data_IF_049885140274
#
_entry.id   IF_049885140274
#
_cell.length_a   1.000
_cell.length_b   1.000
_cell.length_c   1.000
_cell.angle_alpha   90.00
_cell.angle_beta   90.00
_cell.angle_gamma   90.00
#
_symmetry.space_group_name_H-M   'P 1'
#
loop_
_entity.id
_entity.type
_entity.pdbx_description
1 polymer ?
#
# COMPACT_ATOMS: atom_id res chain seq x y z
N UNK A 1 11.81 39.92 -24.44
CA UNK A 1 11.36 38.66 -24.99
C UNK A 1 9.97 38.40 -23.93
N UNK A 2 9.06 38.61 -24.71
CA UNK A 2 7.92 38.65 -23.76
C UNK A 2 7.51 37.30 -23.41
N UNK A 3 6.80 37.61 -22.16
CA UNK A 3 6.19 35.95 -22.05
C UNK A 3 4.76 35.47 -22.38
N UNK A 4 4.88 34.11 -22.85
CA UNK A 4 3.73 33.65 -23.61
C UNK A 4 2.55 33.71 -23.19
N UNK A 5 1.34 34.40 -23.35
CA UNK A 5 0.31 33.85 -22.43
C UNK A 5 -0.24 32.52 -22.24
N UNK A 6 -0.60 32.17 -21.31
CA UNK A 6 -0.55 31.07 -19.96
C UNK A 6 -1.58 29.61 -21.46
N UNK A 7 -1.94 30.24 -22.04
CA UNK A 7 -3.23 29.58 -23.17
C UNK A 7 -2.05 29.63 -24.88
N UNK A 8 -0.89 29.87 -24.64
CA UNK A 8 -0.20 29.68 -26.10
C UNK A 8 0.16 28.19 -26.39
N UNK A 9 -0.01 28.55 -27.88
CA UNK A 9 0.38 26.88 -27.88
C UNK A 9 1.59 26.64 -27.56
N UNK A 10 2.87 27.68 -27.63
CA UNK A 10 3.86 27.37 -26.99
C UNK A 10 4.21 27.50 -25.43
N UNK A 11 3.17 28.23 -24.47
CA UNK A 11 3.37 27.55 -23.17
C UNK A 11 2.13 26.43 -22.75
N UNK A 12 1.39 25.62 -23.91
CA UNK A 12 0.82 24.65 -23.56
C UNK A 12 1.86 23.32 -23.78
N UNK A 13 2.56 23.69 -24.96
CA UNK A 13 3.56 22.64 -25.20
C UNK A 13 4.58 22.70 -24.49
N UNK A 14 5.44 23.50 -23.84
CA UNK A 14 6.26 23.46 -22.76
C UNK A 14 5.78 22.90 -21.66
N UNK A 15 4.64 23.20 -21.00
CA UNK A 15 4.07 22.51 -20.58
C UNK A 15 3.70 21.06 -20.05
N UNK A 16 3.25 20.39 -21.42
CA UNK A 16 3.31 19.15 -22.16
C UNK A 16 4.27 18.16 -22.17
N UNK A 17 5.71 19.04 -22.49
CA UNK A 17 6.98 18.40 -22.16
C UNK A 17 7.67 18.44 -21.28
N UNK A 18 7.29 19.33 -20.07
CA UNK A 18 7.50 19.02 -18.77
C UNK A 18 6.91 18.45 -17.91
N UNK A 19 5.55 18.07 -18.69
CA UNK A 19 4.96 16.84 -17.64
C UNK A 19 5.95 15.20 -17.58
N UNK A 20 6.42 15.18 -18.75
CA UNK A 20 7.11 13.69 -19.03
C UNK A 20 8.11 13.51 -17.69
N UNK A 21 8.22 12.67 -16.69
CA UNK A 21 9.34 12.42 -16.04
C UNK A 21 10.70 12.41 -16.61
N UNK A 22 11.06 13.80 -17.03
CA UNK A 22 12.36 13.78 -16.96
C UNK A 22 13.12 13.65 -15.99
N UNK A 23 14.52 13.09 -15.84
CA UNK A 23 15.33 12.59 -15.07
C UNK A 23 15.73 14.09 -14.34
N UNK A 24 15.56 14.21 -13.15
CA UNK A 24 15.97 15.00 -12.12
C UNK A 24 17.47 16.10 -12.51
N UNK A 25 18.61 15.14 -13.01
CA UNK A 25 19.73 15.53 -13.51
C UNK A 25 19.84 16.87 -14.09
N UNK A 26 18.96 17.72 -14.26
CA UNK A 26 18.93 18.89 -14.76
C UNK A 26 18.17 20.18 -13.88
N UNK A 27 18.27 19.42 -12.77
CA UNK A 27 17.28 20.35 -11.58
C UNK A 27 17.76 21.29 -10.98
N UNK A 28 17.69 22.58 -10.40
CA UNK A 28 18.38 23.51 -9.42
C UNK A 28 17.82 23.51 -8.21
N UNK A 29 17.87 22.58 -7.35
CA UNK A 29 17.45 23.17 -5.54
C UNK A 29 17.51 24.74 -5.21
N UNK A 30 18.24 25.28 -5.73
CA UNK A 30 18.57 26.20 -5.05
C UNK A 30 17.21 27.66 -5.74
N UNK A 31 17.52 27.35 -7.22
CA UNK A 31 16.41 28.27 -7.62
C UNK A 31 15.21 27.36 -7.69
N UNK A 32 14.44 26.27 -7.35
CA UNK A 32 13.49 25.21 -7.58
C UNK A 32 13.09 25.24 -8.94
N UNK A 33 14.44 25.17 -9.86
CA UNK A 33 14.17 25.18 -11.09
C UNK A 33 14.74 24.26 -12.01
N UNK A 34 13.92 23.07 -12.66
CA UNK A 34 13.79 22.37 -14.06
C UNK A 34 14.76 22.95 -14.96
N UNK A 35 15.41 22.99 -15.39
CA UNK A 35 16.15 22.93 -16.58
C UNK A 35 16.01 22.05 -17.41
N UNK A 36 16.23 22.03 -19.04
CA UNK A 36 15.31 20.99 -19.82
C UNK A 36 16.32 20.16 -20.27
N UNK A 37 17.73 20.78 -20.41
CA UNK A 37 19.12 20.14 -21.15
C UNK A 37 20.17 20.58 -19.70
N UNK A 38 21.45 20.06 -20.30
CA UNK A 38 22.39 20.22 -19.86
C UNK A 38 22.89 21.88 -20.54
N UNK A 39 22.37 22.02 -21.74
CA UNK A 39 22.97 23.49 -21.57
C UNK A 39 22.09 24.45 -21.19
N UNK A 40 21.09 24.06 -20.68
CA UNK A 40 20.54 24.68 -20.39
C UNK A 40 20.71 25.48 -18.79
N UNK A 41 20.64 24.11 -18.22
CA UNK A 41 21.38 23.61 -16.71
C UNK A 41 22.56 24.76 -16.90
N UNK A 42 23.54 24.39 -17.26
CA UNK A 42 24.35 25.37 -17.35
C UNK A 42 24.61 27.36 -17.20
N UNK A 43 23.50 27.67 -18.54
CA UNK A 43 22.85 28.83 -18.68
C UNK A 43 22.74 29.31 -17.65
N UNK A 44 21.90 28.58 -16.91
CA UNK A 44 21.01 28.58 -15.29
C UNK A 44 22.21 29.04 -14.45
N UNK A 45 23.13 27.98 -14.05
CA UNK A 45 24.14 28.14 -13.44
C UNK A 45 24.67 29.74 -13.64
N UNK A 46 25.19 29.92 -14.64
CA UNK A 46 25.42 31.25 -15.00
C UNK A 46 24.98 32.53 -14.93
N UNK A 47 23.70 31.81 -14.49
CA UNK A 47 23.03 33.29 -14.45
C UNK A 47 23.06 34.07 -13.18
N UNK A 48 22.68 35.45 -13.43
CA UNK A 48 22.71 36.58 -11.63
C UNK A 48 21.80 36.11 -11.06
N UNK A 49 20.66 35.49 -11.20
CA UNK A 49 20.22 35.06 -10.76
C UNK A 49 20.00 34.21 -9.70
N UNK A 50 20.70 32.62 -10.08
CA UNK A 50 21.13 31.82 -9.46
C UNK A 50 22.63 32.39 -8.63
N UNK A 51 23.40 33.12 -9.15
CA UNK A 51 24.39 33.39 -8.56
C UNK A 51 24.08 33.99 -7.49
N UNK A 52 22.87 35.22 -7.36
CA UNK A 52 22.59 36.08 -6.23
C UNK A 52 22.34 34.95 -5.15
N UNK A 53 21.52 34.13 -5.48
CA UNK A 53 20.79 32.81 -4.52
C UNK A 53 22.08 32.16 -3.86
N UNK A 54 22.60 31.85 -4.77
CA UNK A 54 24.11 31.11 -4.16
C UNK A 54 24.60 32.24 -3.23
N UNK A 55 25.08 33.63 -3.37
CA UNK A 55 25.77 34.33 -2.65
C UNK A 55 25.01 34.47 -0.93
N UNK A 56 23.27 34.64 -1.66
CA UNK A 56 22.78 34.80 -0.43
C UNK A 56 22.56 33.38 0.65
N UNK A 57 23.15 32.46 -0.02
CA UNK A 57 23.20 31.00 0.73
C UNK A 57 24.99 31.15 1.40
N UNK A 58 25.55 31.56 0.59
CA UNK A 58 26.93 31.65 1.54
C UNK A 58 27.27 32.28 2.68
N UNK A 59 26.63 33.37 2.95
CA UNK A 59 26.15 34.43 4.15
C UNK A 59 25.33 33.54 5.36
N UNK A 60 24.81 32.46 5.30
CA UNK A 60 24.70 31.70 6.20
C UNK A 60 24.16 30.17 5.71
N UNK A 61 24.47 29.37 5.57
CA UNK A 61 24.85 27.79 4.87
C UNK A 61 24.02 26.89 5.60
N UNK A 62 24.31 27.56 7.24
CA UNK A 62 22.99 26.29 7.86
C UNK A 62 22.07 26.89 8.36
N UNK A 63 20.95 28.07 8.10
CA UNK A 63 19.84 28.64 8.07
C UNK A 63 19.28 27.73 6.84
N UNK A 64 19.78 27.77 5.47
CA UNK A 64 19.32 27.29 4.40
C UNK A 64 19.19 25.92 4.51
N UNK A 65 20.71 24.96 5.17
CA UNK A 65 20.15 23.52 5.19
C UNK A 65 19.23 23.55 6.36
N UNK A 66 18.62 23.96 7.20
CA UNK A 66 17.79 23.79 8.14
C UNK A 66 16.58 24.29 7.56
N UNK A 67 16.41 25.47 7.05
CA UNK A 67 15.24 25.23 5.85
C UNK A 67 14.86 24.35 5.30
N UNK A 68 15.58 23.40 4.35
CA UNK A 68 15.50 22.69 3.35
C UNK A 68 15.05 21.25 4.22
N UNK A 69 15.90 21.21 5.33
CA UNK A 69 15.39 20.45 6.32
C UNK A 69 14.51 19.38 7.00
N UNK A 70 13.65 21.24 7.27
CA UNK A 70 12.48 21.08 7.81
C UNK A 70 11.55 20.93 7.04
N UNK A 71 11.44 21.32 5.68
CA UNK A 71 10.74 21.15 4.28
C UNK A 71 10.25 19.34 3.99
N UNK A 72 11.91 19.05 3.53
CA UNK A 72 12.02 17.42 3.60
C UNK A 72 11.26 16.89 4.74
N UNK A 73 11.52 17.16 5.97
CA UNK A 73 10.70 16.49 6.90
C UNK A 73 9.40 16.35 6.79
N UNK A 74 8.77 17.93 6.40
CA UNK A 74 7.15 18.15 6.88
C UNK A 74 6.21 17.05 5.91
N UNK A 75 7.63 17.27 4.19
CA UNK A 75 6.84 16.64 3.32
C UNK A 75 6.23 15.27 3.63
N UNK A 76 7.73 14.66 4.06
CA UNK A 76 7.42 13.45 4.11
C UNK A 76 6.95 12.77 5.38
N UNK A 77 6.62 13.64 6.30
CA UNK A 77 5.65 13.21 7.14
C UNK A 77 3.93 13.53 6.77
N UNK A 78 4.54 14.22 5.94
CA UNK A 78 2.46 14.20 4.99
C UNK A 78 2.35 13.37 4.17
N UNK A 79 3.34 12.82 3.09
CA UNK A 79 2.76 11.71 2.83
C UNK A 79 2.43 10.18 3.60
N UNK A 80 3.50 10.14 4.65
CA UNK A 80 3.52 8.73 5.34
C UNK A 80 2.08 8.49 5.87
N UNK A 81 1.31 9.90 6.42
CA UNK A 81 0.40 10.12 6.92
C UNK A 81 -0.78 9.85 6.66
N UNK A 82 -0.47 11.11 5.03
CA UNK A 82 -1.51 10.76 4.06
C UNK A 82 -2.21 9.60 3.21
N UNK A 83 -0.77 8.32 2.91
CA UNK A 83 -0.54 7.52 2.03
C UNK A 83 -0.51 6.12 3.31
N UNK A 84 0.02 6.48 3.91
CA UNK A 84 0.27 5.30 4.73
C UNK A 84 -0.21 5.19 6.09
N UNK A 85 -0.58 5.94 6.74
CA UNK A 85 -1.27 5.96 7.98
C UNK A 85 -0.24 5.63 9.28
N UNK A 86 -0.79 4.52 10.03
CA UNK A 86 -0.01 4.17 11.13
C UNK A 86 0.54 2.53 10.51
N UNK A 87 0.26 2.33 9.34
CA UNK A 87 0.99 1.23 9.07
C UNK A 87 2.20 0.96 9.12
N UNK A 88 3.22 0.05 8.94
CA UNK A 88 4.97 -0.43 9.40
C UNK A 88 5.25 -0.41 7.78
N UNK A 89 5.71 0.28 7.06
CA UNK A 89 6.22 0.25 5.68
C UNK A 89 8.01 0.36 5.77
N UNK A 90 8.02 -0.24 4.70
CA UNK A 90 9.55 0.05 3.90
C UNK A 90 10.25 1.18 3.60
N UNK A 91 10.91 2.00 4.83
CA UNK A 91 11.76 3.35 4.61
C UNK A 91 11.95 3.69 3.00
N UNK A 92 12.34 2.72 2.17
CA UNK A 92 13.02 3.00 0.74
C UNK A 92 11.26 3.11 -0.04
N UNK A 93 10.29 2.45 0.07
CA UNK A 93 9.10 2.62 -0.53
C UNK A 93 8.15 3.89 -0.48
N UNK A 94 9.04 4.47 0.74
CA UNK A 94 7.94 5.72 0.96
C UNK A 94 8.93 6.94 0.21
N UNK A 95 10.05 6.73 0.68
CA UNK A 95 11.63 7.63 -0.25
C UNK A 95 11.11 7.15 -1.58
N UNK A 96 10.59 6.35 -2.05
CA UNK A 96 10.58 6.43 -3.61
C UNK A 96 9.52 7.43 -4.17
N UNK A 97 8.41 7.22 -3.62
CA UNK A 97 7.01 7.49 -3.74
C UNK A 97 7.38 9.39 -3.26
N UNK A 98 8.44 9.58 -2.51
CA UNK A 98 8.31 11.01 -2.28
C UNK A 98 9.40 11.68 -2.95
N UNK A 99 10.18 11.16 -4.09
CA UNK A 99 11.02 11.44 -4.87
C UNK A 99 9.74 11.40 -5.89
N UNK A 100 8.80 10.30 -6.68
CA UNK A 100 8.02 10.59 -7.82
C UNK A 100 7.46 12.32 -7.83
N UNK A 101 7.34 13.20 -7.18
CA UNK A 101 6.59 14.22 -7.05
C UNK A 101 8.30 15.05 -7.60
N UNK A 102 8.07 16.78 -8.25
CA UNK A 102 8.70 17.01 -9.09
C UNK A 102 9.54 18.19 -8.22
N UNK A 103 8.79 18.74 -7.50
CA UNK A 103 9.04 19.65 -6.70
C UNK A 103 9.43 19.26 -5.15
N UNK A 104 9.95 18.03 -5.05
CA UNK A 104 10.46 17.41 -3.87
C UNK A 104 12.01 17.83 -3.31
N UNK A 105 12.49 18.32 -2.27
CA UNK A 105 13.70 18.88 -1.75
C UNK A 105 14.40 17.35 -1.73
N UNK A 106 15.34 17.36 -2.74
CA UNK A 106 15.97 15.72 -2.73
C UNK A 106 17.22 16.04 -1.30
N UNK A 107 17.48 14.69 -0.86
CA UNK A 107 18.04 14.21 0.84
C UNK A 107 18.93 15.26 0.49
N UNK A 108 20.21 14.87 -0.59
CA UNK A 108 21.53 15.53 -0.48
C UNK A 108 21.33 17.24 -0.21
N UNK A 109 20.21 17.77 -0.08
CA UNK A 109 19.85 19.07 0.18
C UNK A 109 19.37 19.69 2.03
N UNK A 110 19.45 18.02 2.64
CA UNK A 110 19.14 18.45 4.20
C UNK A 110 20.25 18.31 4.85
N UNK A 111 20.42 17.95 5.77
CA UNK A 111 21.61 17.95 7.03
C UNK A 111 21.20 15.98 7.05
N UNK A 112 20.90 15.05 6.12
CA UNK A 112 20.83 13.51 6.68
C UNK A 112 21.43 13.73 5.20
N UNK A 113 22.67 12.43 5.34
CA UNK A 113 23.22 12.37 4.09
C UNK A 113 22.69 10.81 3.39
N UNK A 114 21.93 10.18 4.82
CA UNK A 114 21.45 8.79 4.11
C UNK A 114 20.33 9.21 4.62
N UNK A 115 19.44 7.87 3.98
CA UNK A 115 17.97 7.59 4.49
C UNK A 115 17.80 6.89 5.70
N UNK A 116 18.85 6.36 5.87
CA UNK A 116 19.20 5.57 7.64
C UNK A 116 19.53 6.21 8.63
N UNK A 117 20.27 7.36 7.77
CA UNK A 117 20.44 8.61 9.30
C UNK A 117 19.12 9.71 9.31
N UNK A 118 18.61 9.88 8.40
CA UNK A 118 16.92 10.01 9.04
C UNK A 118 16.01 9.25 9.42
N UNK A 119 15.91 8.10 9.04
CA UNK A 119 15.39 7.77 9.82
C UNK A 119 15.55 7.28 11.12
N UNK A 120 16.93 6.93 12.00
CA UNK A 120 16.93 6.99 12.97
C UNK A 120 16.94 8.25 13.63
N UNK A 121 16.93 9.51 13.07
CA UNK A 121 16.33 10.70 13.98
C UNK A 121 15.21 10.82 13.62
N UNK A 122 14.24 10.60 12.95
CA UNK A 122 13.12 10.13 13.69
C UNK A 122 12.26 9.57 14.71
N UNK A 123 13.30 8.27 14.46
CA UNK A 123 13.02 7.53 16.35
C UNK A 123 13.56 8.25 16.80
N UNK A 124 14.42 8.79 17.44
CA UNK A 124 14.78 9.78 18.45
C UNK A 124 14.33 11.21 18.88
N UNK A 125 13.08 11.60 17.92
CA UNK A 125 12.22 12.58 17.75
C UNK A 125 10.87 11.87 18.38
N UNK A 126 10.72 10.92 17.93
CA UNK A 126 9.81 10.22 18.27
C UNK A 126 8.00 10.17 17.32
N UNK A 127 8.54 10.94 16.15
CA UNK A 127 7.45 10.87 15.41
C UNK A 127 7.24 9.67 14.53
N UNK A 128 8.23 8.65 14.55
CA UNK A 128 7.67 7.66 14.07
C UNK A 128 8.19 6.19 15.03
N UNK A 129 7.75 5.10 14.71
CA UNK A 129 8.72 4.03 15.36
C UNK A 129 9.35 3.31 14.23
N UNK A 130 10.67 3.29 14.59
CA UNK A 130 11.77 2.42 13.33
C UNK A 130 12.14 1.42 13.86
N UNK A 131 11.99 -0.16 13.62
CA UNK A 131 12.43 -1.18 13.52
C UNK A 131 13.61 -1.19 12.36
N UNK A 132 14.79 -2.09 12.79
CA UNK A 132 15.88 -2.35 11.57
C UNK A 132 15.57 -4.21 11.64
N UNK A 133 15.72 -4.49 10.15
CA UNK A 133 15.23 -6.04 9.66
C UNK A 133 16.32 -6.31 9.20
N UNK A 134 16.70 -7.50 8.74
CA UNK A 134 17.64 -7.83 7.79
C UNK A 134 17.32 -7.65 6.85
N UNK A 135 15.67 -7.65 5.94
CA UNK A 135 15.80 -6.39 4.99
C UNK A 135 15.50 -5.51 4.41
N UNK A 136 16.07 -4.04 5.58
CA UNK A 136 16.30 -3.18 6.29
C UNK A 136 15.04 -2.49 6.86
N UNK A 137 15.23 -0.87 6.77
CA UNK A 137 14.73 0.09 7.94
C UNK A 137 13.54 -0.07 7.57
N UNK A 138 12.31 -0.23 8.41
CA UNK A 138 10.59 -0.14 8.26
C UNK A 138 10.43 0.77 9.31
N UNK A 139 9.76 1.83 8.93
CA UNK A 139 9.02 3.12 9.98
C UNK A 139 7.50 2.84 10.04
N UNK A 140 6.84 3.52 11.18
CA UNK A 140 5.22 3.25 11.34
C UNK A 140 5.21 4.82 11.62
N UNK A 141 4.58 5.60 11.22
CA UNK A 141 4.02 7.10 11.86
C UNK A 141 3.69 6.90 13.03
N UNK A 142 3.88 7.64 14.14
CA UNK A 142 3.09 8.09 15.30
C UNK A 142 2.40 9.12 15.56
N UNK A 143 0.99 8.88 14.87
CA UNK A 143 -0.13 9.70 15.12
C UNK A 143 -0.28 10.21 16.67
N UNK A 144 -0.36 11.44 16.52
CA UNK A 144 -0.10 12.14 17.75
C UNK A 144 -1.94 12.88 18.40
N UNK A 145 -2.49 13.04 17.28
CA UNK A 145 -3.92 13.68 17.62
C UNK A 145 -4.32 12.60 18.30
N UNK A 146 -5.20 13.02 19.33
CA UNK A 146 -5.81 12.34 20.45
C UNK A 146 -7.49 12.03 19.36
N UNK A 147 -7.58 12.34 18.49
CA UNK A 147 -8.79 11.59 17.51
C UNK A 147 -8.46 10.17 17.15
N UNK A 148 -7.36 10.20 16.13
CA UNK A 148 -6.79 9.29 15.90
C UNK A 148 -6.27 8.27 16.95
N UNK A 149 -5.95 8.54 17.78
CA UNK A 149 -5.71 7.89 19.32
C UNK A 149 -6.85 6.63 19.65
N UNK A 150 -8.11 7.46 19.55
CA UNK A 150 -8.99 7.16 20.04
C UNK A 150 -9.96 6.05 19.29
N UNK A 151 -9.78 6.34 17.43
CA UNK A 151 -10.16 5.54 16.81
C UNK A 151 -9.46 4.19 16.69
N UNK A 152 -8.15 4.56 17.10
CA UNK A 152 -7.38 3.06 17.26
C UNK A 152 -7.51 2.60 18.59
N UNK A 153 -7.61 3.37 19.67
CA UNK A 153 -7.95 2.27 19.94
C UNK A 153 -9.65 1.81 20.47
N UNK A 154 -10.09 2.45 19.79
CA UNK A 154 -11.49 2.17 19.77
C UNK A 154 -11.69 0.45 18.55
N UNK A 155 -10.75 0.69 17.43
CA UNK A 155 -10.57 -0.96 16.39
C UNK A 155 -9.67 -1.53 17.11
N UNK A 156 -9.42 -1.45 18.09
CA UNK A 156 -8.12 -2.39 18.92
C UNK A 156 -9.38 -3.14 20.02
N UNK A 157 -9.93 -2.52 20.31
CA UNK A 157 -10.74 -3.11 21.42
C UNK A 157 -12.37 -3.45 21.02
N UNK A 158 -12.69 -3.38 19.39
CA UNK A 158 -13.83 -3.82 18.98
C UNK A 158 -13.00 -5.23 18.24
N UNK A 159 -11.63 -5.16 17.88
CA UNK A 159 -10.91 -6.50 17.13
C UNK A 159 -10.96 -7.36 18.33
N UNK A 160 -10.75 -6.76 19.71
CA UNK A 160 -10.03 -8.06 20.93
C UNK A 160 -11.74 -8.21 21.48
N UNK A 161 -13.14 -7.42 21.25
CA UNK A 161 -13.99 -8.00 21.22
C UNK A 161 -14.46 -9.08 20.29
N UNK A 162 -14.51 -8.91 18.92
CA UNK A 162 -14.54 -9.79 17.76
C UNK A 162 -13.83 -11.09 18.27
N UNK A 163 -12.30 -11.08 18.70
CA UNK A 163 -12.01 -12.61 19.06
C UNK A 163 -12.45 -12.83 20.27
N UNK A 164 -12.68 -12.49 21.06
CA UNK A 164 -13.10 -13.04 22.43
C UNK A 164 -14.37 -13.73 21.83
N UNK A 165 -15.32 -13.11 21.25
CA UNK A 165 -16.67 -13.34 20.62
C UNK A 165 -16.42 -14.90 19.48
N UNK A 166 -15.30 -14.89 18.93
CA UNK A 166 -15.05 -16.02 18.03
C UNK A 166 -14.69 -17.12 18.68
N UNK A 167 -13.94 -17.05 19.62
CA UNK A 167 -13.88 -18.27 20.83
C UNK A 167 -14.51 -18.68 21.27
N UNK A 168 -15.73 -17.63 21.43
CA UNK A 168 -16.30 -18.15 22.81
C UNK A 168 -17.59 -19.01 21.68
N UNK A 169 -17.65 -18.40 20.50
CA UNK A 169 -18.66 -19.34 18.92
C UNK A 169 -18.18 -20.53 18.79
N UNK A 170 -16.73 -20.65 18.92
CA UNK A 170 -15.82 -22.04 18.28
C UNK A 170 -16.06 -23.24 19.44
N UNK A 171 -16.28 -22.75 20.65
CA UNK A 171 -16.28 -23.61 21.60
C UNK A 171 -17.92 -23.90 22.12
N UNK A 172 -18.79 -23.12 21.71
CA UNK A 172 -20.24 -23.28 21.53
C UNK A 172 -20.36 -24.43 20.54
N UNK A 173 -19.89 -24.18 19.17
CA UNK A 173 -19.60 -25.26 18.26
C UNK A 173 -19.32 -26.47 18.26
N UNK A 174 -17.80 -26.41 18.54
CA UNK A 174 -17.60 -28.00 19.50
C UNK A 174 -17.84 -28.34 20.26
N UNK A 175 -18.71 -28.08 21.35
CA UNK A 175 -19.84 -28.81 22.71
C UNK A 175 -21.27 -28.97 21.44
N UNK A 176 -21.49 -28.55 20.42
CA UNK A 176 -22.78 -29.43 19.69
C UNK A 176 -22.29 -30.19 18.86
N UNK A 177 -21.04 -30.35 18.00
CA UNK A 177 -20.53 -31.08 17.38
C UNK A 177 -20.55 -32.79 18.46
N UNK A 178 -19.85 -32.52 18.78
CA UNK A 178 -19.61 -33.48 20.20
C UNK A 178 -20.95 -34.21 20.53
N UNK A 179 -21.86 -33.07 21.07
CA UNK A 179 -23.15 -33.85 21.68
C UNK A 179 -23.60 -34.92 20.37
N UNK A 180 -23.73 -33.98 19.67
CA UNK A 180 -24.33 -34.77 18.16
C UNK A 180 -23.32 -36.07 17.60
N UNK A 181 -22.25 -36.38 17.56
CA UNK A 181 -21.84 -37.56 17.84
C UNK A 181 -21.77 -38.26 18.76
N UNK A 182 -21.98 -37.81 20.18
CA UNK A 182 -22.56 -39.17 21.24
C UNK A 182 -24.08 -39.19 21.19
N UNK A 183 -24.69 -38.65 20.53
CA UNK A 183 -26.06 -38.98 20.24
C UNK A 183 -25.66 -39.88 18.82
N UNK A 184 -25.45 -40.28 18.14
CA UNK A 184 -25.02 -41.05 16.80
C UNK A 184 -24.27 -42.06 17.25
N UNK A 185 -23.39 -42.25 17.93
CA UNK A 185 -22.62 -43.38 18.48
C UNK A 185 -23.64 -44.57 19.55
N UNK A 186 -24.29 -43.77 20.11
CA UNK A 186 -25.71 -44.18 21.07
C UNK A 186 -27.01 -44.95 20.19
N UNK A 187 -26.93 -44.24 18.47
CA UNK A 187 -28.03 -45.03 17.72
C UNK A 187 -27.32 -45.95 17.29
N UNK A 188 -25.75 -46.09 17.00
CA UNK A 188 -25.29 -47.14 16.57
C UNK A 188 -25.07 -48.32 17.09
N UNK A 189 -25.00 -48.22 18.77
CA UNK A 189 -24.94 -49.45 19.67
C UNK A 189 -26.39 -50.11 19.83
N UNK A 190 -27.41 -49.88 19.55
CA UNK A 190 -28.28 -50.52 19.39
C UNK A 190 -28.76 -51.27 18.41
N UNK A 191 -28.40 -52.76 18.70
CA UNK A 191 -28.90 -53.70 17.69
C UNK A 191 -30.48 -53.41 17.38
N UNK A 192 -30.54 -52.99 16.45
CA UNK A 192 -31.97 -52.71 15.62
C UNK A 192 -31.78 -53.35 14.10
N UNK A 193 -32.72 -54.36 14.22
CA UNK A 193 -33.12 -56.16 12.94
C UNK A 193 -33.22 -54.85 11.43
N UNK A 194 -32.51 -55.36 10.69
CA UNK A 194 -32.54 -54.19 9.63
C UNK A 194 -34.56 -54.36 9.16
N UNK A 195 -34.28 -53.52 8.48
CA UNK A 195 -36.13 -53.66 7.63
C UNK A 195 -36.06 -53.77 6.58
N UNK A 196 -37.56 -55.55 6.41
CA UNK A 196 -37.53 -56.23 5.27
C UNK A 196 -37.96 -56.22 4.40
N UNK A 197 -37.95 -54.43 4.02
CA UNK A 197 -38.21 -54.16 2.29
C UNK A 197 -37.14 -54.28 1.42
N UNK A 198 -36.50 -54.89 1.54
CA UNK A 198 -35.16 -55.60 0.52
C UNK A 198 -35.50 -56.75 0.52
N UNK A 199 -36.04 -57.82 0.62
CA UNK A 199 -36.39 -59.21 0.38
C UNK A 199 -37.39 -59.00 -0.93
N UNK A 200 -38.17 -58.00 -1.43
CA UNK A 200 -39.22 -57.83 -2.56
C UNK A 200 -38.70 -57.74 -4.05
N UNK A 201 -37.60 -58.70 -4.70
CA UNK A 201 -37.41 -59.29 -6.11
C UNK A 201 -36.95 -60.22 -6.64
N UNK A 202 -37.48 -61.16 -5.98
CA UNK A 202 -37.36 -62.61 -6.28
C UNK A 202 -38.70 -63.07 -6.75
N UNK A 203 -39.35 -62.81 -7.73
CA UNK A 203 -40.70 -63.28 -8.52
C UNK A 203 -41.45 -62.08 -9.19
N UNK A 204 -40.95 -61.61 -10.42
CA UNK A 204 -41.70 -61.21 -11.58
C UNK A 204 -40.78 -61.30 -12.63
N UNK A 205 -40.26 -62.29 -13.42
CA UNK A 205 -40.25 -62.14 -14.76
C UNK A 205 -41.15 -61.71 -15.41
N UNK A 206 -40.15 -60.53 -16.32
CA UNK A 206 -40.50 -60.11 -17.16
C UNK A 206 -39.94 -59.62 -18.41
N UNK A 207 -39.88 -60.09 -19.85
CA UNK A 207 -38.84 -60.60 -20.73
C UNK A 207 -38.42 -59.10 -21.48
N UNK A 208 -37.21 -59.28 -21.42
CA UNK A 208 -36.33 -58.10 -22.28
C UNK A 208 -35.97 -58.90 -23.72
N UNK A 209 -36.22 -57.80 -24.96
CA UNK A 209 -35.59 -58.13 -26.23
C UNK A 209 -34.30 -57.27 -26.15
N UNK A 210 -33.10 -57.66 -26.73
CA UNK A 210 -32.15 -57.41 -27.53
C UNK A 210 -31.86 -56.12 -27.81
N UNK A 211 -30.82 -55.45 -28.43
CA UNK A 211 -30.23 -54.28 -28.72
C UNK A 211 -31.16 -53.32 -29.24
N UNK A 212 -30.15 -52.21 -29.19
CA UNK A 212 -29.12 -51.46 -30.06
C UNK A 212 -28.16 -50.32 -29.17
N UNK A 213 -27.01 -50.45 -29.94
CA UNK A 213 -25.98 -49.29 -29.41
C UNK A 213 -26.14 -47.63 -29.47
N UNK A 214 -24.76 -46.69 -29.00
CA UNK A 214 -25.47 -45.76 -28.66
C UNK A 214 -24.94 -44.83 -29.47
N UNK A 215 -25.99 -43.63 -29.66
CA UNK A 215 -25.87 -41.95 -30.18
C UNK A 215 -25.64 -41.11 -29.08
N UNK A 216 -23.96 -39.84 -29.48
CA UNK A 216 -24.69 -38.97 -28.27
C UNK A 216 -25.45 -37.62 -28.61
N UNK A 217 -24.85 -36.71 -27.55
CA UNK A 217 -24.96 -35.07 -28.04
C UNK A 217 -24.20 -34.19 -27.66
N UNK A 218 -23.22 -33.70 -28.04
CA UNK A 218 -23.28 -32.27 -29.37
C UNK A 218 -23.09 -31.22 -28.15
N UNK A 219 -22.27 -30.46 -28.45
CA UNK A 219 -21.69 -29.48 -27.62
C UNK A 219 -22.91 -27.98 -27.49
N UNK A 220 -22.87 -27.71 -26.58
CA UNK A 220 -24.03 -26.05 -26.25
C UNK A 220 -22.56 -25.00 -26.52
N UNK A 221 -22.73 -23.92 -27.27
CA UNK A 221 -22.19 -23.05 -27.34
C UNK A 221 -23.08 -22.02 -26.93
N UNK A 222 -21.95 -20.46 -26.28
CA UNK A 222 -21.96 -19.51 -25.79
C UNK A 222 -22.69 -18.90 -26.50
N UNK A 223 -23.67 -17.91 -26.54
CA UNK A 223 -24.18 -16.73 -26.98
C UNK A 223 -24.27 -15.72 -25.92
N UNK A 224 -22.88 -14.61 -25.95
CA UNK A 224 -23.44 -13.20 -24.70
C UNK A 224 -24.70 -12.35 -25.64
N UNK A 225 -25.33 -11.81 -25.40
CA UNK A 225 -25.56 -10.07 -25.23
C UNK A 225 -25.55 -8.93 -24.24
#
# INVERSE_FOLDING_TARGET
>A
MGKADFLSPKAISNRIKSKGLQKLRWYCQMCQKQCRDENGFKCHCMSESHQRQLLLASENPTKFMDYFSDEFKSDFLELLRRRFGTKRVHNNIVYNEYISHREHVHMNSTQWETLTDFTKWLGRKGLCKVDETPKGWYIQYVDRDPETIRRQEEQARKKKQELDDEERSAKFIQEQVRRGMDGKEAEVSSDRPKPDWMNRTKAAEFILPSSVSPAGPARLHRTQT
#
